data_IF_364983398836
#
_entry.id   IF_364983398836
#
_cell.length_a   1.000
_cell.length_b   1.000
_cell.length_c   1.000
_cell.angle_alpha   90.00
_cell.angle_beta   90.00
_cell.angle_gamma   90.00
#
_symmetry.space_group_name_H-M   'P 1'
#
loop_
_entity.id
_entity.type
_entity.pdbx_description
1 polymer ?
#
# COMPACT_ATOMS: atom_id res chain seq x y z
N UNK A 1 16.99 -25.73 -9.68
CA UNK A 1 17.99 -26.52 -9.81
C UNK A 1 18.39 -28.36 -9.48
N UNK A 2 17.74 -29.32 -10.10
CA UNK A 2 17.35 -30.27 -9.25
C UNK A 2 19.09 -31.08 -9.31
N UNK A 3 19.32 -32.44 -8.34
CA UNK A 3 20.41 -33.05 -7.58
C UNK A 3 21.03 -33.27 -9.18
N UNK A 4 22.41 -32.60 -8.95
CA UNK A 4 22.91 -32.90 -10.03
C UNK A 4 24.00 -34.72 -9.84
N UNK A 5 23.31 -35.18 -10.63
CA UNK A 5 24.04 -37.19 -10.49
C UNK A 5 25.30 -37.19 -11.77
N UNK A 6 26.09 -36.56 -11.19
CA UNK A 6 27.49 -36.26 -11.95
C UNK A 6 28.01 -37.72 -11.65
N UNK A 7 28.31 -38.41 -13.03
CA UNK A 7 29.11 -39.47 -12.15
C UNK A 7 30.64 -39.17 -12.58
N UNK A 8 30.98 -38.19 -12.84
CA UNK A 8 32.09 -37.44 -13.17
C UNK A 8 32.61 -35.89 -13.17
N UNK A 9 33.70 -35.53 -12.91
CA UNK A 9 34.37 -34.02 -12.70
C UNK A 9 33.68 -33.47 -14.13
N UNK A 10 33.96 -34.08 -15.19
CA UNK A 10 33.86 -33.57 -16.21
C UNK A 10 31.65 -33.33 -16.93
N UNK A 11 31.42 -34.45 -16.03
CA UNK A 11 30.24 -33.97 -16.28
C UNK A 11 29.46 -33.21 -15.47
N UNK A 12 30.44 -32.51 -14.42
CA UNK A 12 29.85 -31.59 -13.10
C UNK A 12 30.56 -30.44 -13.71
N UNK A 13 31.34 -30.02 -14.80
CA UNK A 13 31.85 -28.82 -14.78
C UNK A 13 30.86 -28.73 -16.18
N UNK A 14 30.39 -29.85 -17.09
CA UNK A 14 29.66 -29.47 -18.42
C UNK A 14 28.23 -29.44 -17.52
N UNK A 15 28.14 -29.48 -16.71
CA UNK A 15 26.24 -29.50 -15.87
C UNK A 15 26.64 -27.73 -15.23
N UNK A 16 28.03 -27.53 -14.90
CA UNK A 16 27.92 -26.17 -14.11
C UNK A 16 28.04 -25.42 -15.86
N UNK A 17 28.45 -25.04 -17.27
CA UNK A 17 28.53 -24.23 -17.84
C UNK A 17 27.29 -23.28 -18.64
N UNK A 18 26.08 -24.18 -18.13
CA UNK A 18 25.39 -23.00 -18.05
C UNK A 18 24.90 -22.34 -16.60
N UNK A 19 25.23 -21.90 -15.46
CA UNK A 19 25.07 -22.08 -14.12
C UNK A 19 25.15 -20.55 -14.02
N UNK A 20 26.46 -20.01 -14.30
CA UNK A 20 26.83 -18.86 -14.28
C UNK A 20 25.98 -17.99 -15.79
N UNK A 21 25.66 -16.57 -15.98
CA UNK A 21 24.76 -16.27 -17.03
C UNK A 21 26.51 -15.23 -17.37
N UNK A 22 26.44 -14.88 -18.71
CA UNK A 22 26.30 -16.02 -19.79
C UNK A 22 26.72 -17.53 -19.78
N UNK A 23 27.98 -17.54 -19.06
CA UNK A 23 27.68 -18.96 -19.17
C UNK A 23 29.05 -19.40 -20.33
N UNK A 24 29.49 -20.61 -20.46
CA UNK A 24 29.91 -21.13 -21.27
C UNK A 24 28.79 -21.74 -22.83
N UNK A 25 27.76 -21.73 -21.96
CA UNK A 25 26.40 -21.87 -22.69
C UNK A 25 25.44 -20.76 -23.31
N UNK A 26 26.22 -19.51 -23.12
CA UNK A 26 26.02 -18.10 -24.09
C UNK A 26 24.55 -17.75 -23.47
N UNK A 27 24.08 -18.16 -22.35
CA UNK A 27 22.95 -17.76 -21.66
C UNK A 27 22.49 -16.18 -21.72
N UNK A 28 21.78 -15.61 -22.84
CA UNK A 28 21.98 -13.94 -22.76
C UNK A 28 20.55 -13.80 -22.00
N UNK A 29 19.52 -14.45 -21.23
CA UNK A 29 18.63 -14.11 -20.69
C UNK A 29 17.91 -15.24 -19.56
N UNK A 30 17.17 -15.00 -18.56
CA UNK A 30 16.90 -15.93 -17.50
C UNK A 30 14.93 -14.73 -17.74
N UNK A 31 13.82 -15.02 -18.35
CA UNK A 31 12.50 -15.42 -18.36
C UNK A 31 11.60 -16.03 -18.13
N UNK A 32 10.60 -16.11 -17.68
CA UNK A 32 9.48 -16.90 -17.70
C UNK A 32 9.69 -18.53 -18.79
N UNK A 33 9.70 -17.47 -20.15
CA UNK A 33 10.08 -18.50 -21.36
C UNK A 33 11.88 -19.24 -21.62
N UNK A 34 12.47 -18.95 -20.57
CA UNK A 34 13.79 -19.52 -21.21
C UNK A 34 13.91 -20.98 -20.23
N UNK A 35 15.05 -21.80 -20.69
CA UNK A 35 15.28 -22.95 -19.72
C UNK A 35 16.58 -22.39 -19.33
N UNK A 36 16.87 -22.77 -18.02
CA UNK A 36 15.97 -22.30 -17.34
C UNK A 36 15.13 -21.71 -17.19
N UNK A 37 13.49 -21.83 -16.99
CA UNK A 37 12.88 -20.46 -16.33
C UNK A 37 13.21 -19.54 -15.15
N UNK A 38 12.84 -18.60 -14.75
CA UNK A 38 12.46 -17.69 -14.24
C UNK A 38 11.19 -17.94 -13.21
N UNK A 39 11.94 -19.26 -12.20
CA UNK A 39 10.45 -19.58 -11.23
C UNK A 39 11.12 -19.50 -9.66
N UNK A 40 9.96 -18.71 -8.96
CA UNK A 40 10.42 -19.02 -7.32
C UNK A 40 10.29 -20.46 -6.94
N UNK A 41 10.80 -20.48 -5.46
CA UNK A 41 10.79 -21.84 -4.81
C UNK A 41 9.60 -22.54 -5.05
N UNK A 42 8.32 -21.81 -4.89
CA UNK A 42 7.17 -22.23 -5.11
C UNK A 42 7.11 -23.01 -6.47
N UNK A 43 7.08 -22.67 -7.50
CA UNK A 43 7.43 -23.08 -8.58
C UNK A 43 6.27 -21.94 -9.14
N UNK A 44 5.94 -20.89 -9.18
CA UNK A 44 5.67 -20.27 -10.00
C UNK A 44 6.50 -18.84 -10.22
N UNK A 45 5.40 -18.37 -11.57
CA UNK A 45 6.69 -17.49 -12.93
C UNK A 45 6.92 -16.27 -11.75
N UNK A 46 8.36 -15.89 -11.58
CA UNK A 46 8.86 -14.59 -11.09
C UNK A 46 8.59 -12.90 -11.79
N UNK A 47 8.11 -13.47 -12.95
CA UNK A 47 7.46 -12.16 -13.77
C UNK A 47 8.47 -11.44 -14.10
N UNK A 48 10.01 -11.17 -13.78
CA UNK A 48 10.77 -10.34 -13.66
C UNK A 48 11.83 -10.95 -14.23
N UNK A 49 11.72 -10.12 -15.88
CA UNK A 49 12.76 -10.67 -16.69
C UNK A 49 13.79 -9.86 -16.66
N UNK A 50 14.71 -10.95 -16.83
CA UNK A 50 16.74 -10.51 -16.86
C UNK A 50 17.41 -10.71 -18.39
N UNK A 51 17.01 -9.71 -19.15
CA UNK A 51 18.26 -10.24 -20.36
C UNK A 51 19.21 -9.51 -20.41
N UNK A 52 19.94 -9.49 -22.05
CA UNK A 52 20.99 -8.76 -22.17
C UNK A 52 22.33 -8.78 -21.53
N UNK A 53 22.18 -10.37 -20.58
CA UNK A 53 23.15 -10.75 -20.13
C UNK A 53 24.36 -10.91 -20.80
N UNK A 54 25.47 -10.21 -20.43
CA UNK A 54 27.14 -10.41 -21.30
C UNK A 54 27.67 -10.19 -20.63
N UNK A 55 29.31 -11.22 -20.42
CA UNK A 55 30.26 -10.44 -20.16
C UNK A 55 30.86 -9.63 -21.37
N UNK A 56 31.62 -8.50 -20.19
CA UNK A 56 32.39 -7.82 -20.72
C UNK A 56 33.67 -7.76 -21.17
N UNK A 57 34.89 -7.05 -21.70
CA UNK A 57 35.99 -7.58 -21.69
C UNK A 57 37.12 -7.99 -20.39
N UNK A 58 36.36 -6.70 -19.31
CA UNK A 58 37.29 -6.63 -18.17
C UNK A 58 37.04 -7.96 -17.43
N UNK A 59 35.89 -8.78 -17.48
CA UNK A 59 35.17 -9.63 -16.88
C UNK A 59 34.12 -9.10 -16.04
N UNK A 60 33.66 -8.03 -15.98
CA UNK A 60 32.20 -7.68 -15.39
C UNK A 60 31.13 -8.02 -16.07
N UNK A 61 29.94 -8.54 -15.57
CA UNK A 61 28.73 -9.33 -16.14
C UNK A 61 27.69 -7.88 -16.21
N UNK A 62 26.93 -7.74 -17.26
CA UNK A 62 26.32 -6.39 -17.86
C UNK A 62 24.34 -7.02 -18.10
N UNK A 63 23.39 -6.52 -17.65
CA UNK A 63 22.51 -7.21 -17.62
C UNK A 63 21.68 -5.81 -18.10
N UNK A 64 20.14 -6.14 -18.27
CA UNK A 64 19.21 -5.29 -18.38
C UNK A 64 18.06 -6.16 -17.56
N UNK A 65 17.61 -5.23 -16.46
CA UNK A 65 16.35 -5.74 -15.82
C UNK A 65 14.87 -5.37 -16.17
N UNK A 66 13.97 -5.57 -16.04
CA UNK A 66 12.78 -5.25 -17.08
C UNK A 66 13.15 -4.53 -17.64
N UNK A 67 13.26 -5.26 -19.15
CA UNK A 67 13.78 -4.05 -20.26
C UNK A 67 13.12 -2.81 -20.51
N UNK A 68 11.54 -2.68 -20.32
CA UNK A 68 11.05 -2.29 -21.32
C UNK A 68 10.89 -0.81 -20.70
N UNK A 69 12.35 -0.50 -19.65
CA UNK A 69 11.94 1.02 -19.06
C UNK A 69 11.50 0.75 -17.89
N UNK A 70 10.91 2.33 -17.36
CA UNK A 70 10.19 2.67 -15.92
C UNK A 70 9.13 2.93 -16.29
N UNK A 71 7.75 2.71 -15.67
CA UNK A 71 6.63 3.51 -15.41
C UNK A 71 6.41 4.98 -14.95
N UNK A 72 5.92 5.59 -15.74
CA UNK A 72 5.62 6.94 -15.25
C UNK A 72 4.66 7.16 -13.58
N UNK A 73 4.93 7.64 -12.25
CA UNK A 73 4.40 7.50 -11.46
C UNK A 73 2.67 8.20 -11.84
N UNK A 74 1.88 7.56 -10.92
CA UNK A 74 0.32 8.15 -10.88
C UNK A 74 0.23 9.40 -10.48
N UNK A 75 -0.81 9.98 -11.00
CA UNK A 75 -1.35 11.45 -10.34
C UNK A 75 -2.30 11.41 -9.38
N UNK A 76 -1.81 11.10 -7.92
CA UNK A 76 -3.05 11.44 -6.97
C UNK A 76 -4.24 12.61 -7.01
N UNK A 77 -5.40 11.92 -6.79
CA UNK A 77 -6.51 12.99 -6.99
C UNK A 77 -6.63 13.54 -5.12
N UNK A 78 -7.64 14.32 -4.97
CA UNK A 78 -8.42 14.48 -3.30
C UNK A 78 -8.56 13.23 -3.27
N UNK A 79 -8.42 13.24 -1.98
CA UNK A 79 -9.30 12.24 -1.05
C UNK A 79 -10.57 12.15 -0.43
N UNK A 80 -11.78 11.46 -1.15
CA UNK A 80 -12.62 11.93 -0.29
C UNK A 80 -13.49 10.63 0.54
N UNK A 81 -13.81 11.28 1.77
CA UNK A 81 -14.38 11.05 2.89
C UNK A 81 -15.87 10.38 2.70
N UNK A 82 -16.16 9.14 2.55
CA UNK A 82 -16.77 7.93 2.33
C UNK A 82 -17.64 7.77 3.54
N UNK A 83 -17.22 7.85 4.84
CA UNK A 83 -17.71 7.71 6.00
C UNK A 83 -16.53 7.72 7.10
N UNK A 84 -17.43 7.71 8.74
CA UNK A 84 -16.17 8.10 9.57
C UNK A 84 -14.98 7.51 9.35
N UNK A 85 -13.91 7.91 9.45
CA UNK A 85 -12.47 7.29 8.98
C UNK A 85 -12.08 6.59 7.99
N UNK A 86 -13.44 6.44 6.75
CA UNK A 86 -13.08 5.57 5.55
C UNK A 86 -12.61 6.76 4.66
N UNK A 87 -11.99 6.56 4.14
CA UNK A 87 -11.61 7.19 2.88
C UNK A 87 -10.89 6.74 1.53
N UNK A 88 -11.60 7.12 0.50
CA UNK A 88 -11.50 6.55 -0.92
C UNK A 88 -10.35 7.58 -1.56
N UNK A 89 -9.26 7.11 -1.78
CA UNK A 89 -8.10 7.34 -2.24
C UNK A 89 -7.99 7.12 -4.17
N UNK A 90 -7.88 7.63 -5.04
CA UNK A 90 -8.19 7.76 -6.46
C UNK A 90 -6.88 8.44 -6.51
N UNK A 91 -6.12 7.54 -8.52
CA UNK A 91 -5.44 8.15 -8.98
C UNK A 91 -5.69 8.18 -10.16
N UNK A 92 -4.81 8.51 -11.43
CA UNK A 92 -4.94 8.53 -12.90
C UNK A 92 -4.13 7.00 -13.03
N UNK A 93 -4.80 7.05 -14.08
CA UNK A 93 -4.02 5.26 -14.61
C UNK A 93 -2.02 5.96 -15.12
N UNK A 94 -1.34 5.36 -14.91
CA UNK A 94 0.10 4.72 -15.66
C UNK A 94 -0.24 4.13 -17.05
N UNK A 95 0.25 4.49 -17.91
CA UNK A 95 0.50 3.68 -18.83
C UNK A 95 1.17 2.97 -18.85
N UNK A 96 0.92 1.65 -19.16
CA UNK A 96 1.09 0.23 -19.30
C UNK A 96 1.44 -0.63 -17.79
N UNK A 97 1.20 0.33 -17.19
CA UNK A 97 0.58 -0.28 -15.33
C UNK A 97 -0.04 -1.34 -14.83
N UNK A 98 -0.28 -2.55 -14.73
CA UNK A 98 -0.87 -3.28 -14.39
C UNK A 98 -1.26 -3.65 -13.16
N UNK A 99 -0.73 -3.31 -12.06
CA UNK A 99 -0.98 -2.63 -10.29
C UNK A 99 -0.28 -1.76 -10.41
N UNK A 100 -0.72 -1.40 -8.77
CA UNK A 100 -0.50 -0.52 -8.11
C UNK A 100 0.06 -0.66 -6.24
N UNK A 101 0.69 0.49 -6.00
CA UNK A 101 0.64 -0.08 -4.36
C UNK A 101 0.32 0.95 -3.86
N UNK A 102 -0.41 1.40 -2.96
CA UNK A 102 -0.60 2.69 -2.17
C UNK A 102 0.00 2.57 -0.64
N UNK A 103 0.49 3.25 -0.61
CA UNK A 103 1.21 3.52 1.06
C UNK A 103 0.75 5.11 1.40
N UNK A 104 0.17 4.84 2.90
CA UNK A 104 0.10 5.52 3.82
C UNK A 104 0.67 6.03 4.70
N UNK A 105 0.92 7.27 5.56
CA UNK A 105 1.84 7.79 6.20
C UNK A 105 0.87 8.55 7.52
N UNK A 106 1.17 8.10 8.84
CA UNK A 106 0.70 9.22 9.72
C UNK A 106 1.58 10.45 9.93
N UNK A 107 0.57 11.62 10.47
CA UNK A 107 1.53 12.40 10.57
C UNK A 107 1.07 13.66 11.89
N UNK A 108 1.83 13.25 12.91
CA UNK A 108 1.67 13.90 14.04
C UNK A 108 1.48 15.82 14.04
N UNK A 109 1.38 15.95 14.94
CA UNK A 109 0.75 17.71 15.12
C UNK A 109 1.88 18.39 15.15
N UNK A 110 2.69 17.93 15.56
CA UNK A 110 4.68 18.73 15.56
C UNK A 110 4.92 18.31 13.65
N UNK A 111 4.01 17.93 12.95
CA UNK A 111 4.37 17.54 11.40
C UNK A 111 5.42 16.15 11.37
N UNK A 112 5.76 15.48 11.92
CA UNK A 112 6.34 14.40 12.01
C UNK A 112 5.69 13.18 11.30
N UNK A 113 6.39 12.84 10.42
CA UNK A 113 5.72 11.22 9.64
C UNK A 113 5.99 10.09 10.63
N UNK A 114 5.63 9.63 10.36
CA UNK A 114 5.73 7.98 10.70
C UNK A 114 6.94 7.81 9.82
N UNK A 115 7.82 6.66 10.72
CA UNK A 115 9.35 6.03 9.62
C UNK A 115 8.58 4.79 9.04
N UNK A 116 7.74 4.17 9.44
CA UNK A 116 6.79 3.41 8.40
C UNK A 116 5.36 3.78 8.11
N UNK A 117 5.01 3.24 6.41
CA UNK A 117 3.82 3.78 6.51
C UNK A 117 2.97 2.18 7.32
N UNK A 118 1.35 3.46 7.90
CA UNK A 118 0.35 3.06 8.81
C UNK A 118 -0.33 2.13 8.21
N UNK A 119 -0.54 2.77 6.93
CA UNK A 119 -1.38 1.71 5.94
C UNK A 119 -0.15 0.83 4.51
N UNK A 120 -0.83 -0.30 3.61
CA UNK A 120 -0.03 -0.73 2.39
C UNK A 120 -0.80 -1.22 1.90
N UNK A 121 -1.37 -0.99 0.79
CA UNK A 121 -2.70 -2.22 -0.05
C UNK A 121 -1.04 -2.36 -1.75
N UNK A 122 -0.64 -3.34 -1.45
CA UNK A 122 -0.22 -3.88 -3.03
C UNK A 122 -1.13 -4.68 -3.73
N UNK A 123 -0.51 -4.60 -5.08
CA UNK A 123 -1.19 -5.44 -6.45
C UNK A 123 -2.88 -5.07 -6.34
N UNK A 124 -2.81 -3.91 -5.97
CA UNK A 124 -4.45 -3.14 -6.76
C UNK A 124 -4.32 -2.88 -7.88
N UNK A 125 -5.25 -3.43 -8.82
CA UNK A 125 -5.83 -3.82 -10.60
C UNK A 125 -6.60 -2.70 -10.57
N UNK A 126 -7.29 -1.85 -9.72
CA UNK A 126 -8.24 -0.51 -9.83
C UNK A 126 -7.45 0.87 -9.42
N UNK A 127 -7.45 1.72 -10.14
CA UNK A 127 -7.05 2.98 -10.03
C UNK A 127 -7.63 3.30 -8.65
N UNK A 128 -8.55 2.81 -7.83
CA UNK A 128 -9.15 3.66 -6.61
C UNK A 128 -8.90 2.67 -5.12
N UNK A 129 -8.85 2.80 -4.42
CA UNK A 129 -8.97 1.74 -3.03
C UNK A 129 -9.67 2.87 -1.88
N UNK A 130 -10.46 2.18 -0.89
CA UNK A 130 -10.77 2.64 0.21
C UNK A 130 -10.27 2.41 1.39
N UNK A 131 -10.06 3.54 2.14
CA UNK A 131 -8.74 2.78 3.48
C UNK A 131 -9.61 2.90 4.94
N UNK A 132 -9.71 2.54 5.92
CA UNK A 132 -9.85 2.92 7.02
C UNK A 132 -9.14 3.68 7.69
N UNK A 133 -8.97 4.73 7.97
CA UNK A 133 -7.47 5.16 8.90
C UNK A 133 -8.38 5.39 10.65
N UNK A 134 -7.84 4.45 11.43
CA UNK A 134 -8.36 4.88 12.77
C UNK A 134 -7.44 5.75 13.41
N UNK A 135 -8.47 5.83 14.60
CA UNK A 135 -7.92 7.76 15.05
C UNK A 135 -6.75 6.77 15.92
N UNK A 136 -5.36 7.00 15.52
CA UNK A 136 -4.30 6.50 15.95
C UNK A 136 -3.83 7.83 16.82
N UNK A 137 -3.86 9.21 16.70
CA UNK A 137 -3.56 9.92 17.12
C UNK A 137 -2.75 11.20 16.39
N UNK A 138 -3.46 10.93 14.98
CA UNK A 138 -2.20 11.60 13.58
C UNK A 138 -3.31 12.44 13.32
N UNK A 139 -2.78 13.71 13.22
CA UNK A 139 -3.86 14.65 12.91
C UNK A 139 -3.80 14.58 11.38
N UNK A 140 -3.55 14.55 11.17
CA UNK A 140 -3.58 13.84 8.84
C UNK A 140 -2.71 12.88 8.80
N UNK A 141 -2.85 12.82 7.20
CA UNK A 141 -2.44 11.37 7.00
C UNK A 141 -1.88 11.58 5.39
N UNK A 142 -0.30 11.22 4.92
CA UNK A 142 -0.32 11.38 3.67
C UNK A 142 -0.12 9.68 2.84
N UNK A 143 -0.19 10.32 1.74
CA UNK A 143 -0.78 8.77 0.65
C UNK A 143 -0.12 8.99 -0.95
N UNK A 144 0.73 8.02 -0.97
CA UNK A 144 1.26 8.10 -2.25
C UNK A 144 1.01 6.97 -2.82
N UNK A 145 1.16 6.91 -4.21
CA UNK A 145 0.67 5.51 -5.04
C UNK A 145 1.97 5.42 -5.97
N UNK A 146 2.42 3.84 -6.16
CA UNK A 146 3.49 3.58 -7.41
C UNK A 146 2.56 2.74 -8.32
N UNK A 147 3.15 3.00 -9.56
CA UNK A 147 2.37 2.00 -10.45
C UNK A 147 3.46 0.69 -11.01
N UNK A 148 3.29 -0.44 -11.48
CA UNK A 148 3.55 -1.51 -10.89
C UNK A 148 3.50 -2.67 -12.31
N UNK A 149 4.38 -2.98 -12.93
CA UNK A 149 4.34 -4.31 -14.03
C UNK A 149 5.56 -5.02 -14.26
N UNK A 150 4.73 -6.13 -14.62
CA UNK A 150 5.88 -7.16 -14.75
C UNK A 150 7.39 -7.23 -15.61
N UNK A 151 7.00 -6.51 -17.07
CA UNK A 151 7.76 -6.24 -17.78
C UNK A 151 9.15 -4.89 -17.63
N UNK A 152 7.92 -3.66 -16.76
CA UNK A 152 8.37 -2.60 -16.62
C UNK A 152 9.09 -2.23 -15.73
N UNK A 153 10.23 -1.33 -15.06
CA UNK A 153 10.78 -1.16 -13.74
C UNK A 153 9.41 -0.16 -13.02
N UNK A 154 9.03 -0.27 -11.96
CA UNK A 154 8.65 0.12 -11.00
C UNK A 154 8.39 2.22 -11.20
N UNK A 155 7.45 2.36 -11.17
CA UNK A 155 7.33 3.60 -11.00
C UNK A 155 7.91 4.59 -9.15
N UNK A 156 8.67 4.93 -9.59
CA UNK A 156 8.53 6.17 -8.44
C UNK A 156 7.19 6.38 -7.39
N UNK A 157 7.22 6.73 -6.77
CA UNK A 157 6.13 7.38 -6.08
C UNK A 157 5.09 8.56 -6.64
N UNK A 158 3.87 8.56 -6.77
CA UNK A 158 3.72 10.11 -6.83
C UNK A 158 3.81 10.96 -6.27
N UNK A 159 3.73 12.76 -6.16
CA UNK A 159 3.77 13.28 -5.17
C UNK A 159 2.71 12.89 -3.96
N UNK A 160 2.99 13.36 -2.69
CA UNK A 160 1.69 12.92 -2.40
C UNK A 160 0.39 13.43 -1.79
N UNK A 161 -0.72 13.14 -1.73
CA UNK A 161 -2.12 13.39 -1.64
C UNK A 161 -2.36 13.45 0.41
N UNK A 162 -2.80 14.23 0.59
CA UNK A 162 -3.31 14.69 2.20
C UNK A 162 -4.60 14.45 2.36
N UNK A 163 -4.73 14.29 3.72
CA UNK A 163 -5.62 13.59 4.18
C UNK A 163 -6.08 14.61 5.86
N UNK A 164 -6.60 15.51 5.98
CA UNK A 164 -6.46 16.30 7.54
C UNK A 164 -7.96 15.49 8.12
N UNK A 165 -7.64 14.68 8.78
CA UNK A 165 -8.78 14.81 9.87
C UNK A 165 -9.22 15.95 10.69
N UNK A 166 -9.95 16.69 10.80
CA UNK A 166 -10.66 17.73 11.36
C UNK A 166 -10.25 17.93 12.49
N UNK A 167 -9.74 18.81 13.15
CA UNK A 167 -9.00 18.61 14.61
C UNK A 167 -9.67 18.60 15.77
N UNK A 168 -11.21 19.23 15.30
CA UNK A 168 -12.35 18.97 15.84
C UNK A 168 -13.46 18.84 15.00
N UNK A 169 -13.51 17.82 14.62
CA UNK A 169 -14.44 17.28 13.74
C UNK A 169 -15.83 16.81 15.20
N UNK A 170 -16.66 17.69 15.42
CA UNK A 170 -17.47 16.76 15.63
C UNK A 170 -18.19 15.83 15.22
N UNK A 171 -18.00 14.77 15.50
CA UNK A 171 -18.27 13.67 14.50
C UNK A 171 -19.81 13.08 14.23
N UNK A 172 -20.63 13.15 13.28
CA UNK A 172 -21.90 13.21 13.67
C UNK A 172 -21.77 10.83 13.95
N UNK A 173 -21.77 10.75 14.85
CA UNK A 173 -22.13 9.26 15.73
C UNK A 173 -23.77 8.70 15.17
N UNK A 174 -23.57 7.88 14.48
CA UNK A 174 -24.22 7.26 13.64
C UNK A 174 -23.97 5.85 15.24
N UNK A 175 -25.24 5.71 16.11
CA UNK A 175 -25.49 4.55 16.92
C UNK A 175 -26.12 3.60 16.49
N UNK A 176 -25.36 2.28 16.15
CA UNK A 176 -25.59 1.12 15.37
C UNK A 176 -27.28 1.04 16.65
N UNK A 177 -28.71 0.14 15.88
CA UNK A 177 -29.83 -0.02 17.19
C UNK A 177 -28.97 -0.87 17.79
N UNK A 178 -29.64 -0.50 19.29
CA UNK A 178 -29.24 -1.08 20.16
C UNK A 178 -28.00 -1.08 21.26
N UNK A 179 -27.01 -0.32 20.75
CA UNK A 179 -26.12 0.58 21.79
C UNK A 179 -26.67 0.99 22.91
N UNK A 180 -25.88 1.39 24.14
CA UNK A 180 -26.29 2.20 25.50
C UNK A 180 -25.89 3.75 24.99
N UNK A 181 -26.38 4.52 24.96
CA UNK A 181 -25.89 5.88 24.69
C UNK A 181 -26.08 6.85 25.84
N UNK A 182 -24.76 7.41 26.26
CA UNK A 182 -24.99 7.83 27.18
C UNK A 182 -24.22 9.77 26.99
N UNK A 183 -25.01 11.01 27.33
CA UNK A 183 -24.57 11.95 26.69
C UNK A 183 -24.11 12.83 27.99
N UNK A 184 -22.76 13.39 27.85
CA UNK A 184 -22.40 14.16 29.20
C UNK A 184 -22.31 16.06 28.56
N UNK A 185 -22.47 16.83 29.82
CA UNK A 185 -22.25 18.09 29.26
C UNK A 185 -20.56 18.11 29.14
N UNK A 186 -20.07 19.32 28.74
CA UNK A 186 -18.62 19.51 28.55
C UNK A 186 -17.88 19.56 30.11
N UNK A 187 -18.28 19.51 31.13
CA UNK A 187 -18.17 19.50 32.34
C UNK A 187 -18.28 18.06 33.30
N UNK A 188 -18.81 17.33 32.05
CA UNK A 188 -18.75 15.62 33.10
C UNK A 188 -20.45 15.28 33.50
N UNK A 189 -21.36 16.11 33.32
CA UNK A 189 -22.25 16.09 34.02
C UNK A 189 -23.04 15.40 33.12
N UNK A 190 -23.91 14.13 32.86
CA UNK A 190 -24.44 13.01 32.77
C UNK A 190 -25.92 13.78 32.43
N UNK A 191 -26.47 14.03 30.72
CA UNK A 191 -27.80 14.93 30.77
C UNK A 191 -28.94 14.02 30.19
N UNK A 192 -28.03 13.09 29.47
CA UNK A 192 -29.51 11.85 28.80
C UNK A 192 -28.55 10.40 28.92
N UNK A 193 -29.51 9.57 28.77
CA UNK A 193 -29.15 7.75 28.75
C UNK A 193 -29.86 7.26 27.67
N UNK A 194 -30.81 7.65 26.71
CA UNK A 194 -31.47 7.22 25.38
C UNK A 194 -31.14 8.00 24.58
N UNK A 195 -31.20 7.27 23.67
CA UNK A 195 -31.08 8.15 21.97
C UNK A 195 -32.87 9.25 21.96
N UNK A 196 -33.80 8.36 22.49
CA UNK A 196 -34.71 9.20 22.26
C UNK A 196 -34.72 10.26 23.24
N UNK A 197 -33.90 10.67 24.01
CA UNK A 197 -33.97 11.88 25.08
C UNK A 197 -32.48 12.48 23.87
N UNK A 198 -31.98 12.22 23.36
CA UNK A 198 -30.97 12.46 22.55
C UNK A 198 -31.95 13.84 21.34
N UNK A 199 -32.90 13.73 21.19
CA UNK A 199 -33.42 14.96 19.96
C UNK A 199 -34.32 15.79 21.04
N UNK A 200 -33.75 15.68 22.45
CA UNK A 200 -34.40 16.96 23.24
C UNK A 200 -33.05 17.71 23.40
N UNK A 201 -31.63 17.65 23.35
CA UNK A 201 -30.59 18.59 23.81
C UNK A 201 -31.29 19.44 22.65
N UNK A 202 -30.59 20.32 23.65
CA UNK A 202 -30.34 22.24 23.15
C UNK A 202 -29.52 22.24 22.09
N UNK A 203 -29.49 22.76 21.21
CA UNK A 203 -27.76 23.40 20.38
C UNK A 203 -26.69 23.40 21.47
N UNK A 204 -25.86 22.60 20.81
CA UNK A 204 -24.53 23.18 22.24
C UNK A 204 -24.06 21.80 21.36
N UNK A 205 -22.16 21.49 22.45
CA UNK A 205 -21.05 20.91 22.57
C UNK A 205 -21.69 20.23 23.41
N UNK A 206 -21.57 18.75 23.34
CA UNK A 206 -21.58 17.60 23.99
C UNK A 206 -20.55 16.65 24.05
N UNK A 207 -20.47 15.51 25.24
CA UNK A 207 -19.65 14.56 25.13
C UNK A 207 -20.99 13.09 25.26
N UNK A 208 -20.76 12.63 23.93
CA UNK A 208 -21.18 11.00 23.60
C UNK A 208 -20.45 9.79 24.01
N UNK A 209 -20.87 8.77 24.81
CA UNK A 209 -20.29 7.53 25.23
C UNK A 209 -21.23 7.14 24.67
N UNK A 210 -20.73 5.65 23.94
CA UNK A 210 -21.01 4.58 23.68
C UNK A 210 -19.86 3.29 24.32
N UNK A 211 -20.53 2.00 24.53
CA UNK A 211 -19.45 0.86 24.64
C UNK A 211 -18.18 1.31 24.66
N UNK A 212 -17.88 2.55 25.68
CA UNK A 212 -16.43 2.44 26.07
C UNK A 212 -15.66 3.64 25.63
N UNK A 213 -16.21 4.29 24.40
CA UNK A 213 -15.79 5.29 23.51
C UNK A 213 -16.47 6.55 24.10
N UNK A 214 -15.84 7.71 24.02
CA UNK A 214 -15.97 8.69 24.21
C UNK A 214 -15.98 10.06 23.22
N UNK A 215 -16.80 10.59 22.35
CA UNK A 215 -16.58 11.41 21.31
C UNK A 215 -17.31 12.69 21.63
N UNK A 216 -17.10 13.97 21.10
CA UNK A 216 -17.61 15.05 21.45
C UNK A 216 -18.35 15.41 20.11
N UNK A 217 -19.74 15.59 20.40
CA UNK A 217 -20.58 16.40 19.25
C UNK A 217 -21.33 17.25 19.34
N UNK A 218 -22.16 18.11 18.47
CA UNK A 218 -22.47 19.19 18.36
C UNK A 218 -23.98 18.81 17.95
N UNK A 219 -25.19 18.98 18.97
CA UNK A 219 -26.07 19.09 18.27
C UNK A 219 -26.47 20.49 17.88
N UNK A 220 -27.25 20.87 16.57
CA UNK A 220 -27.47 21.87 15.74
C UNK A 220 -29.20 22.12 16.14
#
# INVERSE_FOLDING_TARGET
>A
VGPYNAESSADLLNALGGQPYPGTEGNTALTNETTPASLVFTGTWMNKPITQIRELENGDIVLKYKPKGRLEAPVVETAVEMALNSFKFSWSPSENATFYTVKVYGISGDEQWTEHPVFVADSLSETCCTVQLDDTGYQSYAYGVSALDNEYEDSEFSDYGYVRLPADAVRQVSAEDGASVEVYSLHGVLLVRSREEMLNLNPGIYILRTEGKAVKIVVK
#
